data_IF_263257304697
#
_entry.id   IF_263257304697
#
_cell.length_a   1.000
_cell.length_b   1.000
_cell.length_c   1.000
_cell.angle_alpha   90.00
_cell.angle_beta   90.00
_cell.angle_gamma   90.00
#
_symmetry.space_group_name_H-M   'P 1'
#
loop_
_entity.id
_entity.type
_entity.pdbx_description
1 polymer ?
#
# COMPACT_ATOMS: atom_id res chain seq x y z
N UNK A 1 -63.54 -109.91 13.55
CA UNK A 1 -62.57 -108.27 13.59
C UNK A 1 -61.21 -108.18 14.81
N UNK A 2 -60.25 -108.53 14.20
CA UNK A 2 -59.33 -107.56 14.51
C UNK A 2 -59.03 -106.87 15.95
N UNK A 3 -57.59 -107.31 16.70
CA UNK A 3 -55.95 -107.40 15.93
C UNK A 3 -55.55 -106.99 17.48
N UNK A 4 -54.31 -107.36 17.60
CA UNK A 4 -53.14 -107.58 18.63
C UNK A 4 -52.14 -106.85 18.56
N UNK A 5 -51.69 -105.47 19.38
CA UNK A 5 -50.16 -105.35 19.32
C UNK A 5 -50.14 -104.92 20.97
N UNK A 6 -49.38 -104.84 22.01
CA UNK A 6 -47.61 -105.29 21.93
C UNK A 6 -47.46 -103.76 22.77
N UNK A 7 -45.98 -104.18 23.63
CA UNK A 7 -45.70 -103.57 24.40
C UNK A 7 -45.09 -101.91 23.78
N UNK A 8 -44.43 -100.97 24.44
CA UNK A 8 -43.20 -100.13 24.74
C UNK A 8 -43.11 -99.31 25.82
N UNK A 9 -41.71 -99.89 26.24
CA UNK A 9 -41.19 -98.74 27.67
C UNK A 9 -40.31 -97.61 27.23
N UNK A 10 -40.90 -96.44 27.86
CA UNK A 10 -40.51 -95.45 27.62
C UNK A 10 -38.70 -95.14 28.25
N UNK A 11 -37.59 -94.96 27.35
CA UNK A 11 -36.43 -94.46 27.75
C UNK A 11 -36.27 -93.27 27.61
N UNK A 12 -35.80 -92.10 29.16
CA UNK A 12 -35.56 -90.91 28.53
C UNK A 12 -34.48 -90.40 28.93
N UNK A 13 -33.65 -90.42 27.89
CA UNK A 13 -32.08 -89.58 28.34
C UNK A 13 -32.10 -87.79 28.24
N UNK A 14 -31.67 -87.59 29.31
CA UNK A 14 -31.32 -86.14 29.32
C UNK A 14 -30.05 -85.60 29.11
N UNK A 15 -29.92 -84.67 28.34
CA UNK A 15 -29.20 -84.14 27.42
C UNK A 15 -28.57 -82.56 27.89
N UNK A 16 -27.57 -82.43 28.83
CA UNK A 16 -27.12 -81.22 29.59
C UNK A 16 -26.97 -80.40 28.60
N UNK A 17 -27.47 -79.10 28.42
CA UNK A 17 -27.51 -77.58 27.87
C UNK A 17 -26.07 -77.00 28.16
N UNK A 18 -24.73 -77.09 27.51
CA UNK A 18 -23.96 -76.49 27.59
C UNK A 18 -24.10 -74.57 27.31
N UNK A 19 -24.46 -74.12 28.65
CA UNK A 19 -24.24 -72.62 28.45
C UNK A 19 -22.84 -72.27 27.80
N UNK A 20 -22.67 -71.38 26.32
CA UNK A 20 -21.96 -70.56 26.29
C UNK A 20 -21.75 -69.13 26.44
N UNK A 21 -20.90 -69.11 27.46
CA UNK A 21 -21.10 -67.61 27.70
C UNK A 21 -19.88 -67.09 26.61
N UNK A 22 -21.28 -65.61 25.84
CA UNK A 22 -20.53 -65.23 24.94
C UNK A 22 -19.56 -63.92 25.47
N UNK A 23 -18.64 -63.52 25.06
CA UNK A 23 -17.55 -62.72 26.08
C UNK A 23 -18.37 -61.18 24.89
N UNK A 24 -18.12 -60.48 26.16
CA UNK A 24 -18.88 -58.94 26.18
C UNK A 24 -17.84 -58.19 25.37
N UNK A 25 -17.68 -58.13 24.09
CA UNK A 25 -16.96 -57.30 23.68
C UNK A 25 -17.09 -56.03 23.56
N UNK A 26 -16.33 -55.46 24.76
CA UNK A 26 -16.14 -53.78 24.80
C UNK A 26 -16.33 -53.23 22.68
N UNK A 27 -17.47 -52.67 22.33
CA UNK A 27 -17.69 -52.57 21.09
C UNK A 27 -16.66 -51.64 21.12
N UNK A 28 -15.80 -51.40 20.52
CA UNK A 28 -15.30 -50.07 19.23
C UNK A 28 -16.78 -49.54 19.35
N UNK A 29 -16.31 -48.29 18.60
CA UNK A 29 -17.68 -47.73 18.45
C UNK A 29 -17.43 -48.08 16.99
N UNK A 30 -18.37 -48.54 15.92
CA UNK A 30 -18.82 -49.16 14.59
C UNK A 30 -20.32 -48.26 14.52
N UNK A 31 -20.09 -47.53 13.33
CA UNK A 31 -21.38 -46.65 12.66
C UNK A 31 -21.02 -45.34 12.95
N UNK A 32 -22.87 -44.27 12.55
CA UNK A 32 -22.90 -42.84 12.56
C UNK A 32 -22.26 -42.42 13.73
N UNK A 33 -22.33 -43.28 14.66
CA UNK A 33 -22.42 -42.81 16.91
C UNK A 33 -21.16 -42.71 16.88
N UNK A 34 -19.93 -42.89 16.14
CA UNK A 34 -18.14 -42.66 16.40
C UNK A 34 -18.05 -41.22 15.54
N UNK A 35 -18.74 -40.34 14.83
CA UNK A 35 -17.99 -39.78 14.56
C UNK A 35 -19.25 -38.75 15.16
N UNK A 36 -18.45 -37.70 15.41
CA UNK A 36 -19.06 -36.43 15.87
C UNK A 36 -19.54 -35.45 14.55
N UNK A 37 -20.30 -34.30 14.65
CA UNK A 37 -20.27 -33.58 13.18
C UNK A 37 -19.64 -32.13 13.93
N UNK A 38 -18.84 -31.78 13.32
CA UNK A 38 -17.60 -30.61 13.80
C UNK A 38 -17.77 -29.49 12.37
N UNK A 39 -18.37 -28.47 13.09
CA UNK A 39 -17.88 -27.08 12.29
C UNK A 39 -17.32 -26.20 12.32
N UNK A 40 -16.47 -26.28 11.17
CA UNK A 40 -15.41 -24.79 11.83
C UNK A 40 -15.75 -23.50 11.27
N UNK A 41 -15.08 -22.43 12.15
CA UNK A 41 -16.00 -21.44 11.67
C UNK A 41 -14.91 -20.84 10.07
N UNK A 42 -15.42 -19.60 9.82
CA UNK A 42 -14.80 -19.18 8.84
C UNK A 42 -13.12 -18.45 9.26
N UNK A 43 -12.23 -18.25 8.49
CA UNK A 43 -11.45 -17.34 9.29
C UNK A 43 -11.60 -16.17 8.86
N UNK A 44 -11.11 -15.18 9.24
CA UNK A 44 -10.83 -13.52 8.59
C UNK A 44 -9.69 -12.99 8.78
N UNK A 45 -8.90 -12.24 8.06
CA UNK A 45 -7.99 -11.69 8.38
C UNK A 45 -8.30 -10.27 8.06
N UNK A 46 -7.45 -9.41 8.35
CA UNK A 46 -7.38 -7.86 8.38
C UNK A 46 -6.08 -7.31 7.12
N UNK A 47 -6.87 -7.21 6.10
CA UNK A 47 -5.50 -6.27 5.29
C UNK A 47 -5.93 -4.73 4.83
N UNK A 48 -4.37 -4.29 5.55
CA UNK A 48 -4.25 -3.05 5.28
C UNK A 48 -4.00 -2.51 3.68
N UNK A 49 -4.75 -1.46 3.15
CA UNK A 49 -4.15 -1.28 1.90
C UNK A 49 -3.91 0.59 2.12
N UNK A 50 -3.00 1.23 1.29
CA UNK A 50 -2.95 2.22 0.83
C UNK A 50 -4.23 2.74 -0.41
N UNK A 51 -4.89 3.46 0.38
CA UNK A 51 -5.86 4.14 -0.71
C UNK A 51 -5.40 5.83 -1.46
N UNK A 52 -4.93 6.16 -2.18
CA UNK A 52 -5.00 7.77 -2.69
C UNK A 52 -6.40 8.53 -2.06
N UNK A 53 -5.97 9.21 -1.25
CA UNK A 53 -7.73 10.40 -1.06
C UNK A 53 -7.51 11.38 -1.47
N UNK A 54 -6.01 11.87 -2.27
CA UNK A 54 -5.98 12.79 -2.84
C UNK A 54 -5.18 13.14 -3.70
N UNK A 55 -5.55 13.00 -5.25
CA UNK A 55 -3.96 13.05 -5.85
C UNK A 55 -3.27 14.20 -6.24
N UNK A 56 -1.97 14.56 -6.48
CA UNK A 56 -1.41 15.62 -6.36
C UNK A 56 -2.05 16.69 -7.38
N UNK A 57 -1.73 17.92 -6.88
CA UNK A 57 -2.16 19.11 -7.83
C UNK A 57 -1.51 20.16 -7.48
N UNK A 58 -1.00 20.96 -8.76
CA UNK A 58 -0.64 22.63 -8.81
C UNK A 58 -1.65 23.36 -8.43
N UNK A 59 -0.97 24.29 -7.31
CA UNK A 59 -1.73 25.47 -7.37
C UNK A 59 -0.91 26.48 -7.64
N UNK A 60 -1.71 27.96 -8.47
CA UNK A 60 -0.78 28.86 -8.32
C UNK A 60 -1.15 30.38 -7.72
N UNK A 61 0.34 30.77 -6.96
CA UNK A 61 0.38 31.87 -6.28
C UNK A 61 0.55 33.41 -7.11
N UNK A 62 -0.48 34.33 -7.28
CA UNK A 62 -0.04 35.35 -8.06
C UNK A 62 0.41 36.40 -7.22
N UNK A 63 1.61 36.66 -7.77
CA UNK A 63 2.49 38.11 -7.08
C UNK A 63 2.17 38.94 -8.21
N UNK A 64 1.67 40.29 -7.55
CA UNK A 64 1.17 41.55 -8.33
C UNK A 64 2.51 42.00 -8.56
N UNK A 65 2.60 42.92 -10.00
CA UNK A 65 3.67 43.55 -10.43
C UNK A 65 4.37 44.75 -9.61
N UNK A 66 5.57 45.01 -9.20
CA UNK A 66 6.22 46.07 -8.81
C UNK A 66 6.65 47.25 -9.78
N UNK A 67 5.74 48.48 -9.56
CA UNK A 67 6.40 49.72 -10.13
C UNK A 67 7.39 50.59 -9.23
N UNK A 68 7.94 50.98 -10.68
CA UNK A 68 8.98 52.23 -9.53
C UNK A 68 8.71 53.77 -10.34
N UNK A 69 8.73 54.71 -9.64
CA UNK A 69 9.06 56.17 -10.13
C UNK A 69 10.02 56.37 -10.70
N UNK A 70 10.81 56.54 -12.07
CA UNK A 70 11.93 57.26 -12.13
C UNK A 70 12.22 58.57 -12.57
N UNK A 71 12.62 59.71 -11.87
CA UNK A 71 12.87 60.87 -12.50
C UNK A 71 13.92 61.21 -13.59
N UNK A 72 13.75 61.35 -14.15
CA UNK A 72 15.17 61.74 -15.55
C UNK A 72 14.92 63.40 -15.91
N UNK A 73 16.05 64.00 -15.49
CA UNK A 73 16.49 65.28 -15.88
C UNK A 73 16.24 65.42 -17.76
N UNK A 74 15.39 66.16 -17.87
CA UNK A 74 14.90 66.52 -19.68
C UNK A 74 16.02 67.81 -19.52
N UNK A 75 16.86 68.66 -20.63
CA UNK A 75 16.77 69.65 -21.73
C UNK A 75 15.79 70.56 -22.17
N UNK A 76 15.09 71.32 -21.56
CA UNK A 76 13.90 72.28 -21.88
C UNK A 76 13.98 73.25 -22.64
N UNK A 77 15.15 73.87 -22.28
CA UNK A 77 15.97 75.17 -23.32
C UNK A 77 17.22 75.08 -23.38
N UNK A 78 17.56 74.97 -24.40
CA UNK A 78 19.61 75.08 -24.52
C UNK A 78 19.91 76.16 -24.03
N UNK A 79 19.43 77.12 -23.43
CA UNK A 79 20.26 78.39 -24.05
C UNK A 79 20.40 78.65 -24.31
N UNK A 80 21.03 79.93 -24.76
CA UNK A 80 22.52 80.37 -25.76
C UNK A 80 22.63 81.94 -25.59
N UNK A 81 23.07 82.58 -26.77
CA UNK A 81 23.78 83.88 -26.59
C UNK A 81 23.35 84.46 -27.79
N UNK A 82 22.76 85.84 -27.20
CA UNK A 82 21.75 86.33 -28.29
C UNK A 82 22.54 88.50 -28.10
N UNK A 83 22.27 88.88 -28.95
CA UNK A 83 23.27 90.35 -28.88
C UNK A 83 20.99 91.38 -28.16
N UNK A 84 21.43 91.78 -27.51
CA UNK A 84 20.14 92.80 -27.19
C UNK A 84 20.86 94.48 -26.88
N UNK A 85 19.95 95.41 -27.45
CA UNK A 85 20.12 96.76 -27.59
C UNK A 85 19.24 97.18 -26.83
N UNK A 86 19.76 98.29 -26.14
CA UNK A 86 19.22 99.13 -25.24
C UNK A 86 19.30 100.71 -25.69
N UNK A 87 18.46 101.73 -25.40
CA UNK A 87 18.69 102.98 -25.33
C UNK A 87 19.17 103.75 -24.46
N UNK A 88 20.48 103.74 -24.63
CA UNK A 88 21.27 105.14 -23.20
C UNK A 88 20.40 106.28 -22.88
N UNK A 89 20.51 107.00 -21.63
CA UNK A 89 20.08 108.23 -21.52
C UNK A 89 19.86 109.46 -22.60
N UNK A 90 21.57 109.47 -23.31
CA UNK A 90 21.49 110.49 -24.29
C UNK A 90 21.17 110.17 -25.83
N UNK A 91 20.32 108.63 -25.39
CA UNK A 91 19.49 108.15 -27.27
C UNK A 91 20.51 107.65 -27.83
N UNK A 92 21.48 107.04 -27.44
CA UNK A 92 22.57 106.31 -27.98
C UNK A 92 22.30 104.75 -27.59
N UNK A 93 22.76 103.59 -29.24
CA UNK A 93 22.23 102.62 -29.14
C UNK A 93 23.20 101.91 -28.16
N UNK A 94 23.24 101.31 -27.21
CA UNK A 94 24.10 100.62 -26.33
C UNK A 94 23.73 99.11 -26.92
N UNK A 95 24.89 98.24 -27.29
CA UNK A 95 24.06 96.51 -27.78
C UNK A 95 25.25 95.42 -26.48
N UNK A 96 24.33 94.76 -26.35
CA UNK A 96 25.21 93.57 -24.98
C UNK A 96 24.53 92.24 -25.61
N UNK A 97 26.09 91.75 -25.35
CA UNK A 97 25.69 90.06 -25.40
C UNK A 97 24.95 89.75 -24.34
N UNK A 98 23.88 88.96 -24.31
CA UNK A 98 23.15 88.70 -23.08
C UNK A 98 23.28 86.85 -23.06
N UNK A 99 23.89 86.15 -22.25
CA UNK A 99 23.60 84.96 -22.36
C UNK A 99 22.40 84.23 -21.14
N UNK A 100 22.02 83.48 -21.97
CA UNK A 100 21.09 82.72 -21.03
C UNK A 100 21.43 81.60 -20.74
N UNK A 101 21.84 81.00 -19.27
CA UNK A 101 21.66 79.47 -19.32
C UNK A 101 21.00 78.65 -19.78
N UNK A 102 21.36 76.87 -20.06
CA UNK A 102 20.47 75.94 -20.72
C UNK A 102 19.12 75.95 -18.96
N UNK A 103 18.13 75.39 -19.52
CA UNK A 103 17.05 75.01 -18.50
C UNK A 103 16.65 73.92 -18.37
N UNK A 104 16.53 73.18 -17.51
CA UNK A 104 16.21 71.71 -16.98
C UNK A 104 14.88 71.77 -16.44
N UNK A 105 14.14 70.48 -16.65
CA UNK A 105 13.16 69.61 -16.00
C UNK A 105 13.18 68.34 -15.57
N UNK A 106 12.46 68.28 -14.48
CA UNK A 106 12.69 66.92 -14.36
C UNK A 106 10.57 66.07 -14.91
N UNK A 107 11.69 65.33 -15.41
CA UNK A 107 10.57 64.08 -16.18
C UNK A 107 10.23 63.06 -15.43
N UNK A 108 9.31 62.81 -14.93
CA UNK A 108 9.23 61.49 -14.16
C UNK A 108 8.16 60.37 -14.98
N UNK A 109 8.80 58.46 -14.90
CA UNK A 109 8.13 58.27 -15.57
C UNK A 109 7.85 56.82 -14.73
N UNK A 110 6.56 56.28 -14.82
CA UNK A 110 6.79 54.94 -13.72
C UNK A 110 6.69 53.94 -14.79
N UNK A 111 7.89 52.79 -14.17
CA UNK A 111 8.61 52.09 -14.94
C UNK A 111 8.25 50.52 -14.29
N UNK A 112 7.92 49.26 -15.11
CA UNK A 112 7.93 48.29 -14.20
C UNK A 112 9.28 47.53 -14.02
N UNK A 113 9.11 47.48 -12.79
CA UNK A 113 10.55 46.86 -12.60
C UNK A 113 10.20 45.62 -12.68
N UNK A 114 9.49 44.58 -12.57
CA UNK A 114 8.83 43.54 -12.16
C UNK A 114 7.59 42.99 -12.28
N UNK A 115 7.50 41.95 -13.19
CA UNK A 115 5.86 41.92 -13.97
C UNK A 115 5.53 41.05 -13.29
N UNK A 116 4.14 40.54 -13.27
CA UNK A 116 3.44 40.04 -12.47
C UNK A 116 3.52 38.52 -12.66
N UNK A 117 3.88 37.72 -11.92
CA UNK A 117 4.03 36.18 -11.62
C UNK A 117 3.35 35.17 -11.03
N UNK A 118 3.47 34.44 -11.37
CA UNK A 118 2.26 33.01 -10.94
C UNK A 118 3.54 32.18 -10.71
N UNK A 119 3.57 31.95 -9.26
CA UNK A 119 4.62 31.12 -8.44
C UNK A 119 3.68 29.41 -8.28
N UNK A 120 4.26 28.09 -9.33
CA UNK A 120 3.60 27.24 -9.49
C UNK A 120 3.90 26.49 -7.71
N UNK A 121 2.52 26.04 -6.90
CA UNK A 121 3.33 25.42 -5.62
C UNK A 121 2.45 23.84 -6.00
N UNK A 122 3.03 22.90 -5.57
CA UNK A 122 3.03 21.19 -5.75
C UNK A 122 2.30 20.99 -4.64
N UNK A 123 1.36 21.17 -4.29
CA UNK A 123 0.53 20.18 -3.03
C UNK A 123 0.77 18.82 -3.27
N UNK A 124 1.34 18.03 -2.44
CA UNK A 124 1.47 16.31 -2.87
C UNK A 124 0.62 15.96 -2.11
N UNK A 125 0.49 13.99 -3.05
CA UNK A 125 -0.49 13.39 -2.92
C UNK A 125 -1.02 13.04 -1.22
N UNK A 126 -2.30 12.90 -0.92
CA UNK A 126 -2.36 12.44 0.40
C UNK A 126 -3.00 10.54 0.65
N UNK A 127 -2.59 9.97 1.69
CA UNK A 127 -2.67 8.71 1.46
C UNK A 127 -3.40 8.40 2.76
N UNK A 128 -3.90 7.56 2.47
CA UNK A 128 -5.03 6.84 3.69
C UNK A 128 -5.15 5.30 4.04
N UNK A 129 -4.73 5.08 4.99
CA UNK A 129 -5.11 3.36 5.27
C UNK A 129 -5.98 2.45 5.56
N UNK A 130 -6.78 2.10 4.55
CA UNK A 130 -7.92 1.53 4.99
C UNK A 130 -8.00 0.01 5.44
N UNK A 131 -8.68 -0.37 6.33
CA UNK A 131 -9.05 -1.84 6.74
C UNK A 131 -9.78 -2.88 6.18
N UNK A 132 -9.64 -3.64 5.39
CA UNK A 132 -10.58 -4.14 5.36
C UNK A 132 -10.33 -5.90 5.72
N UNK A 133 -11.77 -6.45 5.80
CA UNK A 133 -11.36 -7.56 6.45
C UNK A 133 -11.91 -8.73 5.11
N UNK A 134 -11.04 -9.49 4.91
CA UNK A 134 -11.01 -10.54 4.01
C UNK A 134 -10.75 -12.26 4.38
N UNK A 135 -11.94 -13.03 3.82
CA UNK A 135 -11.91 -14.30 4.31
C UNK A 135 -10.54 -15.36 3.75
N UNK A 136 -9.72 -15.47 4.34
CA UNK A 136 -8.59 -16.19 4.27
C UNK A 136 -9.31 -17.61 4.23
N UNK A 137 -9.97 -18.15 5.26
CA UNK A 137 -10.54 -19.67 5.19
C UNK A 137 -11.90 -20.09 4.86
N UNK A 138 -12.65 -20.44 4.22
CA UNK A 138 -14.17 -20.86 3.99
C UNK A 138 -14.72 -21.57 5.60
N UNK A 139 -15.83 -21.08 5.61
CA UNK A 139 -16.41 -22.44 6.72
C UNK A 139 -16.05 -23.87 5.78
N UNK A 140 -15.71 -24.79 7.20
CA UNK A 140 -15.89 -26.15 6.95
C UNK A 140 -16.50 -26.77 7.45
N UNK A 141 -17.58 -28.51 7.11
CA UNK A 141 -17.99 -28.92 8.27
C UNK A 141 -17.47 -30.37 7.87
N UNK A 142 -17.44 -31.42 8.90
CA UNK A 142 -17.07 -32.65 8.54
C UNK A 142 -17.35 -33.54 9.41
N UNK A 143 -17.26 -35.09 9.70
CA UNK A 143 -17.36 -35.87 10.41
C UNK A 143 -16.15 -36.11 10.88
N UNK A 144 -15.51 -36.03 12.51
CA UNK A 144 -14.49 -36.25 12.89
C UNK A 144 -14.60 -37.13 13.92
N UNK A 145 -13.87 -38.45 14.30
CA UNK A 145 -14.16 -39.81 15.09
C UNK A 145 -13.82 -39.09 16.56
N UNK A 146 -15.17 -39.52 17.51
CA UNK A 146 -15.41 -39.19 18.72
C UNK A 146 -14.48 -39.66 20.10
N UNK A 147 -13.33 -40.50 20.01
CA UNK A 147 -12.91 -41.29 20.84
C UNK A 147 -11.87 -42.20 20.20
N UNK A 148 -10.13 -42.71 20.07
CA UNK A 148 -9.51 -43.65 20.29
C UNK A 148 -8.48 -43.19 19.70
N UNK A 149 -7.54 -43.11 20.89
CA UNK A 149 -6.52 -42.76 20.58
C UNK A 149 -5.61 -44.26 20.45
N UNK A 150 -5.28 -44.70 19.21
CA UNK A 150 -3.76 -45.47 18.86
C UNK A 150 -3.53 -45.55 17.96
N UNK A 151 -2.29 -45.00 17.75
CA UNK A 151 -1.27 -44.78 17.28
C UNK A 151 -1.58 -45.18 15.31
N UNK A 152 -1.01 -44.21 14.48
CA UNK A 152 -1.13 -44.71 12.93
C UNK A 152 -0.91 -43.44 12.65
N UNK A 153 0.51 -43.10 12.51
CA UNK A 153 1.13 -42.17 12.01
C UNK A 153 0.85 -41.48 10.84
N UNK A 154 0.26 -40.16 10.88
CA UNK A 154 0.42 -39.01 9.61
C UNK A 154 2.09 -39.19 9.32
N UNK A 155 2.18 -40.30 8.31
CA UNK A 155 3.29 -40.09 7.75
C UNK A 155 3.65 -38.96 6.87
N UNK A 156 4.31 -37.79 7.48
CA UNK A 156 4.71 -36.74 6.22
C UNK A 156 5.03 -37.53 5.18
N UNK A 157 4.29 -37.00 4.23
CA UNK A 157 5.04 -37.37 2.81
C UNK A 157 5.92 -36.95 2.54
N UNK A 158 7.18 -37.97 2.86
CA UNK A 158 8.69 -37.33 2.35
C UNK A 158 8.65 -37.90 1.20
N UNK A 159 8.34 -36.93 0.10
CA UNK A 159 8.49 -37.14 -1.22
C UNK A 159 9.87 -36.63 -1.36
N UNK A 160 10.76 -38.21 -1.49
CA UNK A 160 12.33 -38.47 -1.51
C UNK A 160 12.53 -37.59 -2.77
N UNK A 161 13.12 -36.48 -2.60
CA UNK A 161 14.18 -35.57 -3.04
C UNK A 161 15.39 -35.63 -2.56
N UNK A 162 16.18 -35.63 -3.83
CA UNK A 162 17.80 -36.12 -2.72
C UNK A 162 17.75 -34.54 -1.62
N UNK A 163 18.91 -35.48 -0.90
CA UNK A 163 19.57 -34.90 0.47
C UNK A 163 20.59 -33.81 0.08
N UNK A 164 20.15 -32.68 -0.16
CA UNK A 164 21.41 -31.65 -0.64
C UNK A 164 20.80 -30.98 0.95
N UNK A 165 22.36 -31.32 1.76
CA UNK A 165 21.95 -30.49 2.89
C UNK A 165 21.52 -29.11 2.98
N UNK A 166 20.73 -28.09 3.23
CA UNK A 166 20.84 -26.99 3.47
C UNK A 166 21.68 -26.49 4.70
N UNK A 167 22.77 -25.75 3.99
CA UNK A 167 23.85 -25.18 4.89
C UNK A 167 23.72 -24.34 6.10
N UNK A 168 22.27 -23.86 6.55
CA UNK A 168 21.85 -22.67 7.95
C UNK A 168 21.93 -23.26 9.09
N UNK A 169 21.94 -24.82 9.43
CA UNK A 169 21.75 -25.43 10.73
C UNK A 169 22.80 -25.12 11.41
N UNK A 170 23.68 -24.53 10.76
CA UNK A 170 24.99 -24.30 11.97
C UNK A 170 24.80 -22.84 13.32
N UNK A 171 24.04 -21.81 12.28
CA UNK A 171 23.86 -20.73 13.05
C UNK A 171 22.08 -20.19 13.41
N UNK A 172 21.62 -21.03 13.78
CA UNK A 172 20.42 -20.48 14.91
C UNK A 172 19.38 -18.98 14.32
N UNK A 173 18.98 -19.60 12.59
CA UNK A 173 18.36 -18.68 12.20
C UNK A 173 17.46 -19.43 11.94
N UNK A 174 16.42 -19.28 12.56
CA UNK A 174 14.70 -19.76 11.71
C UNK A 174 14.35 -19.16 11.25
N UNK A 175 13.70 -19.04 9.65
CA UNK A 175 12.72 -18.42 9.25
C UNK A 175 12.95 -17.77 7.45
N UNK A 176 14.27 -17.88 7.07
CA UNK A 176 14.53 -17.08 5.57
C UNK A 176 14.20 -18.09 4.61
N UNK A 177 13.50 -17.66 3.73
CA UNK A 177 12.90 -18.97 2.63
C UNK A 177 14.32 -18.54 1.77
N UNK A 178 14.13 -18.92 0.56
CA UNK A 178 14.98 -19.47 -0.60
C UNK A 178 15.33 -17.29 -1.33
N UNK A 179 14.20 -16.82 -1.09
CA UNK A 179 14.14 -15.38 -1.30
C UNK A 179 14.92 -14.21 -0.60
N UNK A 180 15.42 -14.86 0.31
CA UNK A 180 15.95 -13.88 1.42
C UNK A 180 17.84 -14.01 1.44
N UNK A 181 18.12 -14.88 1.35
CA UNK A 181 19.56 -14.93 0.63
C UNK A 181 20.36 -14.47 -0.48
N UNK A 182 19.71 -14.27 -1.24
CA UNK A 182 19.94 -13.86 -2.56
C UNK A 182 20.09 -12.16 -2.72
N UNK A 183 19.81 -11.78 -1.22
CA UNK A 183 20.15 -10.06 -0.61
C UNK A 183 21.59 -10.51 0.29
N UNK A 184 21.96 -11.65 0.87
CA UNK A 184 23.22 -11.30 1.74
C UNK A 184 24.59 -11.50 1.31
N UNK A 185 24.42 -12.09 0.02
CA UNK A 185 25.65 -12.63 -0.50
C UNK A 185 25.91 -11.81 -2.12
N UNK A 186 24.94 -10.66 -2.53
CA UNK A 186 26.04 -10.21 -3.65
C UNK A 186 25.68 -10.48 -5.01
N UNK A 187 24.92 -11.69 -5.12
CA UNK A 187 23.83 -12.34 -6.28
C UNK A 187 22.64 -11.62 -6.59
N UNK A 188 22.50 -10.20 -7.53
CA UNK A 188 21.35 -9.68 -7.79
C UNK A 188 20.98 -10.60 -9.35
N UNK A 189 20.03 -11.26 -9.23
CA UNK A 189 19.46 -11.90 -10.21
C UNK A 189 18.42 -10.76 -10.71
N UNK A 190 18.77 -9.54 -11.53
CA UNK A 190 17.96 -9.14 -12.09
C UNK A 190 16.66 -9.51 -13.08
N UNK A 191 15.66 -9.96 -12.59
CA UNK A 191 14.07 -9.84 -13.40
C UNK A 191 14.21 -9.57 -14.83
N UNK A 192 14.52 -9.95 -15.71
CA UNK A 192 14.26 -9.69 -16.89
C UNK A 192 13.05 -9.13 -17.43
N UNK A 193 12.76 -8.78 -17.00
CA UNK A 193 10.68 -8.42 -17.28
C UNK A 193 10.53 -6.92 -17.14
N UNK A 194 11.35 -5.82 -17.90
CA UNK A 194 10.61 -4.90 -18.26
C UNK A 194 10.68 -5.34 -20.27
N UNK A 195 9.56 -5.20 -20.84
CA UNK A 195 8.53 -4.47 -20.45
C UNK A 195 8.18 -3.81 -21.76
N UNK A 196 7.55 -4.31 -23.30
CA UNK A 196 7.30 -3.34 -24.53
C UNK A 196 6.77 -2.05 -24.16
#
# INVERSE_FOLDING_TARGET
MTAPVARSTLLAAVFGGLLFAAPAQAGGCYGSECYRHVTTPPVYDTVQENVLVRPPRTVYRTTPPVYDTVSERVMVSPGGRFWQTSRGPGGELIGCWVTTPPRFALRTRTVLVRAAQSIPETIPPEYATVSRRVQVAPARAGWVPIAGGYGGGYRAASYGGPLVGSIPDAVGITGASSADVGVGLGFSTGSLYDGY
#
